data_IF_995258289424
#
_entry.id   IF_995258289424
#
_cell.length_a   1.000
_cell.length_b   1.000
_cell.length_c   1.000
_cell.angle_alpha   90.00
_cell.angle_beta   90.00
_cell.angle_gamma   90.00
#
_symmetry.space_group_name_H-M   'P 1'
#
loop_
_entity.id
_entity.type
_entity.pdbx_description
1 polymer ?
2 polymer ?
3 water ?
#
loop_
_entity_poly.entity_id
_entity_poly.type
_entity_poly.pdbx_seq_one_letter_code
_entity_poly.pdbx_strand_id
1 'polydeoxyribonucleotide' '(DG)(DT)(DA)(DA)(DT)(DT)(DA)(DC)' ?
#
# COMPACT_ATOMS: atom_id res chain seq x y z
N UNK C 2 -4.86 -10.71 2.80
CA UNK C 2 -4.14 -9.74 3.65
C UNK C 2 -4.73 -8.37 3.40
N UNK C 3 -5.23 -7.78 4.46
CA UNK C 3 -5.86 -6.47 4.36
C UNK C 3 -4.97 -5.44 4.99
N UNK C 4 -4.81 -4.30 4.33
CA UNK C 4 -4.03 -3.21 4.86
C UNK C 4 -5.06 -2.19 5.30
N UNK C 5 -4.93 -1.74 6.53
CA UNK C 5 -5.84 -0.77 7.14
C UNK C 5 -5.07 0.51 7.39
N UNK C 6 -5.73 1.62 7.10
CA UNK C 6 -5.11 2.90 7.23
C UNK C 6 -6.17 3.98 7.12
N UNK C 7 -5.76 5.19 7.44
CA UNK C 7 -6.66 6.34 7.37
C UNK C 7 -6.09 7.33 6.36
N UNK C 8 -6.95 7.80 5.47
CA UNK C 8 -6.50 8.74 4.45
C UNK C 8 -7.56 9.84 4.29
N UNK C 9 -7.15 11.10 4.38
CA UNK C 9 -8.09 12.23 4.26
C UNK C 9 -9.27 12.06 5.21
N UNK C 10 -9.03 11.60 6.43
CA UNK C 10 -10.11 11.43 7.38
C UNK C 10 -11.00 10.20 7.21
N UNK C 11 -10.74 9.33 6.23
CA UNK C 11 -11.57 8.12 6.06
C UNK C 11 -10.78 6.86 6.44
N UNK C 12 -11.34 6.00 7.29
CA UNK C 12 -10.66 4.75 7.66
C UNK C 12 -10.90 3.82 6.48
N UNK C 13 -9.84 3.18 6.01
CA UNK C 13 -9.94 2.33 4.85
C UNK C 13 -9.34 0.95 5.11
N UNK C 14 -9.77 -0.04 4.33
CA UNK C 14 -9.28 -1.42 4.42
C UNK C 14 -9.12 -1.84 2.99
N UNK C 15 -7.93 -2.23 2.56
CA UNK C 15 -7.82 -2.63 1.17
C UNK C 15 -7.07 -3.95 1.13
N UNK C 16 -7.54 -4.88 0.31
CA UNK C 16 -6.87 -6.16 0.23
C UNK C 16 -5.61 -5.96 -0.62
N UNK C 17 -4.50 -6.63 -0.28
CA UNK C 17 -3.28 -6.45 -1.07
C UNK C 17 -3.46 -6.85 -2.53
N UNK C 18 -4.42 -7.73 -2.83
CA UNK C 18 -4.63 -8.09 -4.21
C UNK C 18 -5.14 -6.90 -5.07
N UNK C 19 -5.58 -5.81 -4.44
CA UNK C 19 -6.06 -4.63 -5.16
C UNK C 19 -4.94 -3.56 -5.29
N UNK C 20 -3.82 -3.79 -4.62
CA UNK C 20 -2.73 -2.80 -4.66
C UNK C 20 -2.09 -2.74 -6.02
N UNK C 21 -1.97 -1.55 -6.57
CA UNK C 21 -1.39 -1.39 -7.89
C UNK C 21 0.09 -1.11 -7.87
N UNK C 22 0.52 -0.11 -7.09
CA UNK C 22 1.95 0.28 -7.01
C UNK C 22 2.29 0.49 -5.58
N UNK C 23 3.54 0.17 -5.18
CA UNK C 23 3.98 0.38 -3.80
C UNK C 23 5.36 0.98 -3.86
N UNK C 24 5.63 1.99 -3.05
CA UNK C 24 6.96 2.57 -3.01
C UNK C 24 7.31 3.03 -1.61
N UNK C 25 8.58 3.34 -1.42
CA UNK C 25 8.99 3.83 -0.13
C UNK C 25 9.22 5.34 -0.18
N UNK C 26 8.60 6.08 0.76
CA UNK C 26 8.87 7.53 0.87
C UNK C 26 9.40 7.74 2.30
N UNK C 27 10.69 8.03 2.39
CA UNK C 27 11.29 8.13 3.71
C UNK C 27 11.20 6.78 4.44
N UNK C 28 10.50 6.71 5.56
CA UNK C 28 10.34 5.46 6.30
C UNK C 28 8.88 5.00 6.23
N UNK C 29 8.16 5.53 5.25
CA UNK C 29 6.78 5.15 5.07
C UNK C 29 6.63 4.34 3.77
N UNK C 30 5.59 3.52 3.72
CA UNK C 30 5.25 2.69 2.56
C UNK C 30 3.96 3.30 2.01
N UNK C 31 4.06 3.78 0.78
CA UNK C 31 2.98 4.48 0.10
C UNK C 31 2.50 3.61 -1.06
N UNK C 32 1.22 3.74 -1.39
CA UNK C 32 0.71 2.88 -2.47
C UNK C 32 -0.55 3.39 -3.14
N UNK C 33 -0.86 2.80 -4.29
CA UNK C 33 -2.14 3.09 -4.95
C UNK C 33 -2.88 1.73 -4.98
N UNK C 34 -4.19 1.77 -5.17
CA UNK C 34 -4.96 0.55 -5.21
C UNK C 34 -6.17 0.79 -6.08
N UNK C 35 -6.70 -0.30 -6.62
CA UNK C 35 -7.86 -0.18 -7.47
C UNK C 35 -9.11 -0.11 -6.61
N UNK C 36 -9.98 0.81 -6.98
CA UNK C 36 -11.22 1.00 -6.25
C UNK C 36 -12.32 1.02 -7.33
N UNK C 37 -12.52 -0.13 -7.98
CA UNK C 37 -13.49 -0.27 -9.06
C UNK C 37 -13.45 0.95 -9.95
N UNK C 38 -12.38 1.08 -10.73
CA UNK C 38 -12.31 2.21 -11.63
C UNK C 38 -11.37 3.29 -11.17
N UNK C 39 -11.67 3.94 -10.05
CA UNK C 39 -10.75 4.97 -9.62
C UNK C 39 -9.60 4.38 -8.82
N UNK C 40 -8.53 5.13 -8.77
CA UNK C 40 -7.33 4.70 -8.09
C UNK C 40 -7.24 5.45 -6.79
N UNK C 41 -7.14 4.70 -5.71
CA UNK C 41 -7.04 5.31 -4.40
C UNK C 41 -5.57 5.33 -3.99
N UNK C 42 -5.30 6.06 -2.92
CA UNK C 42 -3.95 6.21 -2.39
C UNK C 42 -4.00 5.91 -0.91
N UNK C 43 -2.88 5.40 -0.38
CA UNK C 43 -2.80 5.17 1.05
C UNK C 43 -1.35 5.10 1.44
N UNK C 44 -1.05 5.12 2.75
CA UNK C 44 0.33 5.00 3.16
C UNK C 44 0.33 4.56 4.64
N UNK C 45 1.30 3.75 5.02
CA UNK C 45 1.41 3.34 6.40
C UNK C 45 2.88 3.40 6.80
N UNK C 46 3.11 3.39 8.12
CA UNK C 46 4.45 3.30 8.65
C UNK C 46 4.99 1.91 8.23
N UNK C 47 6.26 1.81 7.89
CA UNK C 47 6.79 0.50 7.54
C UNK C 47 6.52 -0.46 8.71
N UNK C 48 6.52 0.05 9.94
CA UNK C 48 6.26 -0.85 11.05
C UNK C 48 4.83 -1.33 11.16
N UNK C 49 3.89 -0.70 10.46
CA UNK C 49 2.52 -1.18 10.49
C UNK C 49 2.13 -1.90 9.20
N UNK C 50 3.09 -2.09 8.29
CA UNK C 50 2.74 -2.78 7.06
C UNK C 50 2.82 -4.29 7.25
N UNK C 51 1.85 -5.02 6.70
CA UNK C 51 1.89 -6.49 6.82
C UNK C 51 3.06 -6.95 5.94
N UNK C 52 3.65 -8.10 6.27
CA UNK C 52 4.77 -8.58 5.45
C UNK C 52 4.43 -8.66 3.99
N UNK C 53 3.21 -9.08 3.65
CA UNK C 53 2.89 -9.19 2.25
C UNK C 53 3.06 -7.87 1.48
N UNK C 54 2.72 -6.75 2.10
CA UNK C 54 2.88 -5.47 1.41
C UNK C 54 4.37 -5.14 1.29
N UNK C 55 5.14 -5.39 2.35
CA UNK C 55 6.59 -5.14 2.29
C UNK C 55 7.24 -6.01 1.22
N UNK C 56 6.72 -7.23 1.07
CA UNK C 56 7.26 -8.09 0.02
C UNK C 56 6.99 -7.53 -1.36
N UNK C 57 5.79 -6.94 -1.53
CA UNK C 57 5.44 -6.32 -2.78
C UNK C 57 6.41 -5.16 -3.04
N UNK C 58 6.75 -4.42 -2.00
CA UNK C 58 7.70 -3.30 -2.15
C UNK C 58 9.08 -3.83 -2.54
N UNK C 59 9.52 -4.89 -1.88
CA UNK C 59 10.88 -5.40 -2.16
C UNK C 59 10.94 -5.90 -3.61
N UNK C 60 9.86 -6.53 -4.05
CA UNK C 60 9.84 -7.05 -5.42
C UNK C 60 9.89 -5.87 -6.41
N UNK C 61 9.17 -4.80 -6.10
CA UNK C 61 9.18 -3.63 -6.96
C UNK C 61 10.61 -3.06 -7.08
N UNK C 62 11.34 -3.05 -5.99
CA UNK C 62 12.68 -2.49 -6.02
C UNK C 62 13.61 -3.31 -6.91
N UNK C 63 13.30 -4.60 -7.08
CA UNK C 63 14.14 -5.50 -7.91
C UNK C 63 13.71 -5.58 -9.37
N UNK C 64 12.49 -5.18 -9.69
CA UNK C 64 11.98 -5.29 -11.07
C UNK C 64 12.82 -4.54 -12.08
N UNK C 65 12.97 -5.16 -13.25
CA UNK C 65 13.71 -4.61 -14.38
C UNK C 65 12.66 -4.11 -15.38
#
# INVERSE_FOLDING_TARGET
MVKVKFKYKGEEKEVDTSKIKKVWRVGKAVSFTYDDNGKTGRGAVSEKDAPKELLDMLARAEREKK
#
